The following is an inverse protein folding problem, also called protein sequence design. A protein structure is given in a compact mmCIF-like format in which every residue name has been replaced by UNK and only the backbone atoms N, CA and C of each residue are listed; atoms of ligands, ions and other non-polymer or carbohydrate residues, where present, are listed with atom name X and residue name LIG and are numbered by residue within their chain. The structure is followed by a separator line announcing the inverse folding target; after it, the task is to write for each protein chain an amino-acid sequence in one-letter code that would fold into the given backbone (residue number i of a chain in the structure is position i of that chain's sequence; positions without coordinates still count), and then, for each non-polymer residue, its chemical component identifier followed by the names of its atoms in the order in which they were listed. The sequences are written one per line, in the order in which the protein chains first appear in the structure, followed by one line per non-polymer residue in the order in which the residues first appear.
data_IF_456366358725
#
_entry.id   IF_456366358725
#
_cell.length_a   1.000
_cell.length_b   1.000
_cell.length_c   1.000
_cell.angle_alpha   90.00
_cell.angle_beta   90.00
_cell.angle_gamma   90.00
#
_symmetry.space_group_name_H-M   'P 1'
#
loop_
_entity.id
_entity.type
_entity.pdbx_description
1 polymer ?
#
# COMPACT_ATOMS: atom_id res chain seq x y z
N UNK A 1 -21.49 -34.37 -7.59
CA UNK A 1 -21.84 -32.31 -6.97
C UNK A 1 -20.72 -32.93 -6.23
N UNK A 2 -19.54 -31.69 -6.71
CA UNK A 2 -18.42 -31.25 -5.47
C UNK A 2 -18.04 -29.74 -6.16
N UNK A 3 -18.91 -29.10 -6.25
CA UNK A 3 -18.69 -27.73 -6.63
C UNK A 3 -18.82 -26.94 -5.75
N UNK A 4 -19.38 -27.25 -4.30
CA UNK A 4 -19.32 -26.55 -2.90
C UNK A 4 -18.58 -26.15 -2.51
N UNK A 5 -17.55 -27.07 -1.94
CA UNK A 5 -16.61 -26.50 -1.13
C UNK A 5 -14.79 -25.80 -1.49
N UNK A 6 -15.03 -26.00 -2.84
CA UNK A 6 -13.86 -25.32 -3.58
C UNK A 6 -13.74 -23.85 -3.25
N UNK A 7 -14.78 -23.08 -3.45
CA UNK A 7 -15.09 -21.90 -3.58
C UNK A 7 -14.63 -20.99 -2.07
N UNK A 8 -14.56 -21.22 -0.88
CA UNK A 8 -13.88 -20.46 0.44
C UNK A 8 -12.74 -20.36 0.15
N UNK A 9 -11.80 -21.42 -0.23
CA UNK A 9 -10.43 -21.59 -0.21
C UNK A 9 -9.63 -20.82 -1.70
N UNK A 10 -10.68 -20.69 -2.64
CA UNK A 10 -10.44 -19.71 -3.97
C UNK A 10 -10.43 -18.37 -3.93
N UNK A 11 -11.63 -17.90 -3.16
CA UNK A 11 -12.15 -16.61 -2.68
C UNK A 11 -10.41 -16.32 -2.02
N UNK A 12 -10.34 -17.03 -0.70
CA UNK A 12 -8.95 -16.67 0.18
C UNK A 12 -8.11 -16.46 -0.52
N UNK A 13 -7.89 -17.02 -1.11
CA UNK A 13 -6.29 -17.48 -2.22
C UNK A 13 -6.27 -15.89 -3.30
N UNK A 14 -7.48 -16.15 -3.72
CA UNK A 14 -7.44 -14.16 -4.58
C UNK A 14 -7.22 -12.99 -4.01
N UNK A 15 -8.01 -13.13 -2.59
CA UNK A 15 -7.90 -12.10 -1.68
C UNK A 15 -6.52 -11.91 -1.09
N UNK A 16 -5.28 -13.01 -0.66
CA UNK A 16 -4.14 -13.27 -0.47
C UNK A 16 -3.69 -12.62 -1.82
N UNK A 17 -3.18 -12.92 -2.89
CA UNK A 17 -3.38 -12.83 -4.35
C UNK A 17 -3.00 -11.20 -4.29
N UNK A 18 -4.50 -10.36 -4.01
CA UNK A 18 -4.28 -8.92 -3.90
C UNK A 18 -3.55 -8.03 -2.83
N UNK A 19 -3.76 -8.60 -1.89
CA UNK A 19 -2.81 -8.13 -0.48
C UNK A 19 -1.38 -8.31 -0.99
N UNK A 20 -0.75 -9.50 -1.39
CA UNK A 20 0.29 -9.37 -1.80
C UNK A 20 1.07 -8.30 -2.69
N UNK A 21 -0.11 -8.08 -4.10
CA UNK A 21 0.44 -7.12 -5.46
C UNK A 21 -0.07 -6.00 -4.23
N UNK A 22 -0.88 -5.42 -3.58
CA UNK A 22 -1.03 -4.41 -2.86
C UNK A 22 0.63 -4.14 -1.79
N UNK A 23 1.03 -4.57 -1.43
CA UNK A 23 2.11 -4.82 -0.52
C UNK A 23 3.49 -4.56 -0.99
N UNK A 24 3.56 -4.68 -2.69
CA UNK A 24 4.45 -4.71 -3.78
C UNK A 24 4.57 -3.38 -3.88
N UNK A 25 3.50 -3.27 -4.10
CA UNK A 25 2.65 -1.49 -4.77
C UNK A 25 3.26 -0.50 -3.98
N UNK A 26 3.13 -0.60 -2.28
CA UNK A 26 3.23 0.11 -1.54
C UNK A 26 4.81 0.40 -1.44
N UNK A 27 5.30 -0.79 -1.34
CA UNK A 27 6.86 -0.30 -1.55
C UNK A 27 7.88 -0.14 -2.64
N UNK A 28 7.03 -0.20 -4.07
CA UNK A 28 7.35 0.48 -4.87
C UNK A 28 7.17 1.98 -5.00
N UNK A 29 6.12 2.77 -4.35
CA UNK A 29 5.86 3.87 -4.22
C UNK A 29 6.41 4.64 -3.36
N UNK A 30 6.99 3.66 -1.62
CA UNK A 30 7.85 3.82 -1.02
C UNK A 30 9.19 4.36 -1.41
N UNK A 31 9.56 3.11 -2.12
CA UNK A 31 11.05 3.46 -3.44
C UNK A 31 11.11 4.90 -3.73
N UNK A 32 10.07 5.23 -4.25
CA UNK A 32 9.80 6.00 -5.22
C UNK A 32 9.93 7.40 -4.49
N UNK A 33 9.37 7.46 -3.26
CA UNK A 33 9.25 8.58 -2.34
C UNK A 33 11.03 8.85 -1.61
N UNK A 34 11.46 7.89 -1.24
CA UNK A 34 12.68 7.99 -1.21
C UNK A 34 13.98 8.30 -2.16
N UNK A 35 13.37 8.01 -3.16
CA UNK A 35 14.55 8.21 -4.00
C UNK A 35 14.47 10.12 -4.62
N UNK A 36 13.23 10.31 -4.57
CA UNK A 36 12.68 11.92 -4.52
C UNK A 36 13.50 12.56 -3.19
N UNK A 37 13.57 12.09 -2.24
CA UNK A 37 13.88 12.85 -0.48
C UNK A 37 15.69 12.48 -1.01
N UNK A 38 16.56 11.79 -1.40
CA UNK A 38 17.61 11.97 -1.51
C UNK A 38 18.33 13.19 -2.91
N UNK A 39 17.40 13.16 -3.64
CA UNK A 39 17.65 14.17 -4.69
C UNK A 39 17.53 15.65 -4.14
N UNK A 40 15.97 15.88 -3.56
CA UNK A 40 15.67 16.98 -2.98
C UNK A 40 15.76 17.54 -1.59
N UNK A 41 16.44 16.48 -0.69
CA UNK A 41 16.71 16.55 0.84
C UNK A 41 15.60 17.01 1.85
N UNK A 42 14.29 16.43 0.72
CA UNK A 42 13.14 16.53 1.94
C UNK A 42 11.72 15.58 0.84
N UNK A 43 10.98 15.04 1.75
CA UNK A 43 10.00 14.32 1.31
C UNK A 43 9.49 15.19 0.47
N UNK A 44 8.11 14.51 -0.89
CA UNK A 44 7.18 15.25 -1.41
C UNK A 44 6.18 15.65 -0.17
N UNK A 45 6.07 17.16 0.02
CA UNK A 45 4.71 18.07 0.66
C UNK A 45 3.18 17.08 -0.30
N UNK A 46 3.06 16.51 0.13
CA UNK A 46 1.66 16.03 -0.31
C UNK A 46 0.65 15.13 0.19
N UNK A 47 -0.77 15.26 0.46
CA UNK A 47 -2.02 14.46 0.74
C UNK A 47 -2.72 13.63 -0.21
N UNK A 48 -2.20 13.62 -1.01
CA UNK A 48 -3.14 13.21 -2.47
C UNK A 48 -2.36 12.36 -3.22
N UNK A 49 -2.74 11.05 -3.79
CA UNK A 49 -2.04 10.67 -4.54
C UNK A 49 -2.17 11.17 -5.60
N UNK A 50 -2.55 12.51 -6.41
CA UNK A 50 -2.31 12.74 -7.88
C UNK A 50 -1.67 13.81 -7.47
N UNK A 51 -1.31 14.70 -6.43
CA UNK A 51 -0.03 15.04 -6.29
C UNK A 51 1.26 14.69 -5.82
N UNK A 52 1.25 13.01 -5.81
CA UNK A 52 2.70 12.40 -5.44
C UNK A 52 2.95 12.09 -6.72
N UNK A 53 1.90 11.36 -7.65
CA UNK A 53 2.10 11.04 -8.87
C UNK A 53 3.00 12.39 -9.87
N UNK A 54 2.78 13.66 -9.58
CA UNK A 54 3.08 14.63 -10.04
C UNK A 54 4.71 14.93 -10.12
N UNK A 55 5.28 14.32 -8.57
CA UNK A 55 6.39 14.71 -7.90
C UNK A 55 6.88 13.24 -8.61
N UNK A 56 6.93 12.08 -8.76
CA UNK A 56 7.90 11.09 -8.51
C UNK A 56 7.73 10.93 -10.04
N UNK A 57 6.43 10.58 -10.83
CA UNK A 57 6.38 10.37 -11.84
C UNK A 57 7.12 11.47 -13.04
N UNK A 58 7.96 11.25 -14.07
CA UNK A 58 8.20 9.66 -14.43
C UNK A 58 9.90 9.50 -13.92
N UNK A 59 10.28 10.54 -13.04
CA UNK A 59 11.70 10.12 -13.26
C UNK A 59 11.93 9.06 -12.01
N UNK A 60 11.11 8.81 -10.70
CA UNK A 60 11.60 8.13 -9.95
C UNK A 60 10.96 6.94 -9.89
N UNK A 61 9.59 6.57 -10.38
CA UNK A 61 8.70 5.26 -10.94
C UNK A 61 8.03 6.06 -12.73
N UNK A 62 8.52 4.43 -13.03
CA UNK A 62 7.48 5.14 -14.53
C UNK A 62 5.82 5.28 -14.89
N UNK A 63 5.09 4.29 -13.72
CA UNK A 63 4.00 4.16 -13.65
C UNK A 63 3.43 3.83 -11.55
N UNK A 64 3.49 4.82 -11.42
CA UNK A 64 2.87 4.92 -10.02
C UNK A 64 1.84 4.15 -9.73
N UNK A 65 1.37 3.26 -9.18
CA UNK A 65 0.40 2.63 -8.65
C UNK A 65 -0.76 3.44 -7.99
N UNK A 66 -1.91 4.00 -8.20
CA UNK A 66 -3.67 4.63 -7.24
C UNK A 66 -4.05 4.09 -6.82
N UNK A 67 -4.37 2.72 -7.21
CA UNK A 67 -5.01 1.52 -6.76
C UNK A 67 -4.36 0.54 -6.33
N UNK A 68 -5.06 0.13 -5.24
CA UNK A 68 -4.76 -1.54 -4.81
C UNK A 68 -4.90 -2.63 -5.64
N UNK A 69 -5.08 -3.59 -5.03
CA UNK A 69 -4.94 -5.31 -5.07
C UNK A 69 -6.86 -5.21 -5.44
N UNK A 70 -7.40 -4.23 -4.81
CA UNK A 70 -9.06 -4.52 -4.62
C UNK A 70 -9.72 -3.26 -5.53
N UNK A 71 -8.60 -2.46 -6.71
CA UNK A 71 -9.45 -1.23 -7.00
C UNK A 71 -9.42 0.08 -6.07
N UNK A 72 -9.52 -0.44 -4.98
CA UNK A 72 -9.54 0.83 -3.86
C UNK A 72 -8.65 1.89 -4.16
N UNK A 73 -8.69 3.36 -3.95
CA UNK A 73 -7.60 4.10 -4.00
C UNK A 73 -6.92 3.73 -3.13
N UNK A 74 -5.16 4.59 -3.58
CA UNK A 74 -4.26 4.45 -2.36
C UNK A 74 -3.91 5.89 -1.65
N UNK A 75 -4.23 5.62 -0.44
CA UNK A 75 -3.90 6.90 0.39
C UNK A 75 -2.69 7.46 0.63
N UNK A 76 -2.40 8.45 0.54
CA UNK A 76 -0.78 9.34 0.73
C UNK A 76 -1.18 10.47 1.81
N UNK A 77 -0.03 10.34 2.73
CA UNK A 77 0.39 11.70 3.24
C UNK A 77 1.99 11.47 3.60
N UNK A 78 2.06 12.81 3.18
CA UNK A 78 3.83 13.13 3.24
C UNK A 78 3.58 14.56 3.52
N UNK A 79 4.89 14.55 4.27
CA UNK A 79 5.38 15.87 4.65
C UNK A 79 6.91 15.90 4.61
N UNK A 80 7.29 17.20 4.92
CA UNK A 80 8.81 17.10 4.69
C UNK A 80 9.83 16.13 5.38
N UNK A 81 9.60 15.55 6.38
CA UNK A 81 9.95 15.18 7.61
C UNK A 81 9.18 13.67 7.22
N UNK A 82 8.53 13.17 7.18
CA UNK A 82 8.14 11.92 6.47
C UNK A 82 6.76 11.35 6.08
N UNK A 83 6.89 10.24 5.44
CA UNK A 83 5.69 9.79 4.35
C UNK A 83 4.94 8.76 5.38
N UNK A 84 3.66 8.32 4.58
CA UNK A 84 3.29 7.02 4.98
C UNK A 84 2.03 6.91 3.99
N UNK A 85 1.86 6.03 3.17
CA UNK A 85 1.40 5.60 1.89
C UNK A 85 0.91 4.10 2.45
N UNK A 86 -0.79 4.30 2.16
CA UNK A 86 -1.32 2.83 2.76
C UNK A 86 -2.63 2.67 2.33
N UNK A 87 -3.08 1.66 2.24
CA UNK A 87 -4.15 0.61 1.77
C UNK A 87 -5.00 0.86 2.59
N UNK A 88 -6.26 0.94 2.15
CA UNK A 88 -7.53 0.66 2.80
C UNK A 88 -8.25 -0.35 3.03
N UNK A 89 -7.00 -1.55 2.61
CA UNK A 89 -7.84 -2.96 2.63
C UNK A 89 -8.91 -3.48 1.51
N UNK A 90 -9.15 -4.57 1.87
CA UNK A 90 -10.85 -4.72 0.85
C UNK A 90 -12.07 -4.04 1.29
N UNK A 91 -12.79 -3.73 2.24
CA UNK A 91 -13.18 -2.34 2.59
C UNK A 91 -13.18 -1.01 2.39
N UNK A 92 -11.48 -0.52 2.07
CA UNK A 92 -11.57 0.97 1.80
C UNK A 92 -11.62 1.49 2.51
N UNK A 93 -11.51 1.11 4.01
CA UNK A 93 -11.08 2.09 5.21
C UNK A 93 -9.85 2.94 5.31
N UNK A 94 -10.20 3.58 6.70
CA UNK A 94 -9.50 4.86 6.64
C UNK A 94 -8.24 3.88 7.41
N UNK A 95 -7.22 4.41 7.11
CA UNK A 95 -5.63 4.19 7.25
C UNK A 95 -5.18 5.39 9.09
N UNK A 96 -6.08 5.29 9.85
CA UNK A 96 -5.99 6.50 10.77
C UNK A 96 -5.77 6.28 11.76
N UNK A 97 -6.19 4.13 12.26
CA UNK A 97 -5.70 4.04 13.27
C UNK A 97 -5.09 2.17 13.24
N UNK A 98 -3.92 2.56 12.66
CA UNK A 98 -2.88 1.09 12.06
C UNK A 98 -2.66 1.15 13.71
N UNK A 99 -3.09 0.04 14.13
CA UNK A 99 -2.54 -1.05 14.96
C UNK A 99 -0.90 -1.60 14.96
N UNK A 100 -0.28 -0.71 14.94
CA UNK A 100 1.51 -1.46 14.75
C UNK A 100 1.81 -2.96 14.47
N UNK A 101 1.78 -3.72 13.45
CA UNK A 101 1.93 -4.90 13.82
C UNK A 101 1.38 -6.18 12.38
N UNK A 102 1.50 -7.22 12.54
CA UNK A 102 0.76 -8.02 11.43
C UNK A 102 -1.33 -8.18 12.18
N UNK A 103 -1.61 -7.83 10.88
CA UNK A 103 -3.43 -8.04 10.66
C UNK A 103 -3.50 -9.30 9.93
N UNK A 104 -4.50 -9.79 10.49
CA UNK A 104 -5.45 -10.67 10.38
C UNK A 104 -6.37 -11.02 9.30
N UNK A 105 -7.12 -9.80 9.11
CA UNK A 105 -8.23 -9.52 8.33
C UNK A 105 -7.72 -9.04 7.22
N UNK A 106 -8.82 -9.47 5.84
CA UNK A 106 -8.75 -8.57 4.81
C UNK A 106 -9.01 -7.52 4.60
N UNK A 107 -9.38 -7.05 5.47
CA UNK A 107 -10.18 -5.70 5.46
C UNK A 107 -9.25 -4.89 6.21
N UNK A 108 -8.14 -5.25 6.97
CA UNK A 108 -7.24 -4.45 7.96
C UNK A 108 -6.64 -3.51 6.38
N UNK A 109 -6.19 -2.19 7.04
CA UNK A 109 -5.24 -1.70 6.18
C UNK A 109 -3.54 -1.81 6.03
N UNK A 110 -3.24 -1.74 4.90
CA UNK A 110 -2.12 -2.31 5.03
C UNK A 110 -1.07 -0.79 4.83
N UNK A 111 0.01 -0.46 5.78
CA UNK A 111 0.72 1.00 6.16
C UNK A 111 2.10 0.44 5.83
N UNK A 112 2.46 1.57 4.91
CA UNK A 112 4.07 1.33 4.84
C UNK A 112 4.46 2.91 4.99
N UNK A 113 5.59 3.10 5.91
CA UNK A 113 5.56 4.53 6.06
C UNK A 113 7.62 4.69 6.34
N UNK A 114 7.77 5.69 6.13
CA UNK A 114 9.46 5.90 6.30
C UNK A 114 10.18 4.34 6.10
N UNK A 115 10.13 3.98 4.95
CA UNK A 115 10.72 3.17 4.08
C UNK A 115 10.79 1.21 4.83
N UNK A 116 9.18 1.10 5.91
CA UNK A 116 9.23 0.19 6.54
C UNK A 116 7.71 -0.13 6.67
N UNK A 117 6.91 -1.35 6.72
CA UNK A 117 5.80 -1.82 7.16
C UNK A 117 5.32 -1.44 8.49
N UNK A 118 4.59 -0.30 8.36
CA UNK A 118 4.25 -0.22 9.84
C UNK A 118 2.91 -1.47 10.19
N UNK A 119 2.16 -1.12 9.10
CA UNK A 119 1.01 -2.43 9.69
C UNK A 119 0.95 -3.66 7.92
N UNK A 120 0.68 -5.07 8.16
CA UNK A 120 1.25 -5.75 7.41
C UNK A 120 0.43 -6.87 7.49
N UNK A 121 -0.15 -7.86 6.61
CA UNK A 121 -0.68 -8.59 7.01
C UNK A 121 0.05 -9.86 7.34
N UNK A 122 -0.30 -11.31 8.46
CA UNK A 122 0.11 -12.00 9.42
C UNK A 122 0.71 -12.81 8.15
N UNK A 123 1.60 -13.62 7.87
CA UNK A 123 2.27 -14.92 7.40
C UNK A 123 2.76 -14.08 5.63
N UNK A 124 3.11 -12.58 5.58
CA UNK A 124 3.60 -11.59 4.47
C UNK A 124 5.26 -12.18 3.98
N UNK A 125 5.78 -12.44 5.50
CA UNK A 125 6.85 -12.32 5.52
C UNK A 125 7.82 -13.47 6.02
N UNK A 126 8.08 -13.98 4.20
CA UNK A 126 8.73 -14.99 3.92
C UNK A 126 9.89 -14.31 2.51
#
# INVERSE_FOLDING_TARGET
MIAAIAIPNLLNAIDRGKQKRTMADLRSLGTAIESYSIDENNYPVVSTMANLEAAVEPLYIRTAPTTDGWTNGIIVASIATEYTVCSGGKDAGACGNDAAGAVTSFNDSITFANGQFVQWPEGAQQ
#
